data_IF_618888539030
#
_entry.id   IF_618888539030
#
_cell.length_a   1.000
_cell.length_b   1.000
_cell.length_c   1.000
_cell.angle_alpha   90.00
_cell.angle_beta   90.00
_cell.angle_gamma   90.00
#
_symmetry.space_group_name_H-M   'P 1'
#
loop_
_entity.id
_entity.type
_entity.pdbx_description
1 polymer ?
#
# COMPACT_ATOMS: atom_id res chain seq x y z
N UNK A 1 -51.51 -16.46 16.80
CA UNK A 1 -50.36 -17.10 16.34
C UNK A 1 -49.23 -16.01 15.03
N UNK A 2 -49.02 -14.89 15.37
CA UNK A 2 -48.69 -13.76 14.29
C UNK A 2 -47.38 -14.13 14.13
N UNK A 3 -47.19 -14.12 12.84
CA UNK A 3 -45.56 -14.19 12.00
C UNK A 3 -45.01 -13.42 11.91
N UNK A 4 -44.07 -12.56 12.46
CA UNK A 4 -43.34 -11.78 12.96
C UNK A 4 -42.13 -12.09 11.21
N UNK A 5 -41.96 -11.61 10.26
CA UNK A 5 -41.41 -11.76 9.10
C UNK A 5 -39.80 -11.67 9.83
N UNK A 6 -38.37 -13.08 9.39
CA UNK A 6 -37.39 -12.73 9.58
C UNK A 6 -36.56 -11.27 9.50
N UNK A 7 -36.57 -10.69 10.32
CA UNK A 7 -35.50 -9.14 10.86
C UNK A 7 -34.35 -9.18 9.63
N UNK A 8 -33.86 -9.09 8.70
CA UNK A 8 -33.21 -9.25 7.57
C UNK A 8 -31.69 -8.21 8.07
N UNK A 9 -30.88 -8.84 9.05
CA UNK A 9 -29.73 -8.34 9.32
C UNK A 9 -28.77 -8.16 8.98
N UNK A 10 -28.92 -7.86 7.13
CA UNK A 10 -27.98 -7.83 6.51
C UNK A 10 -27.62 -5.95 7.11
N UNK A 11 -26.56 -5.71 7.80
CA UNK A 11 -25.66 -4.77 7.94
C UNK A 11 -25.19 -3.88 7.23
N UNK A 12 -25.72 -2.63 6.70
CA UNK A 12 -25.02 -1.44 5.89
C UNK A 12 -23.86 -1.45 5.60
N UNK A 13 -22.93 -1.97 4.54
CA UNK A 13 -21.47 -1.92 5.16
C UNK A 13 -20.97 -0.33 4.78
N UNK A 14 -20.38 0.44 5.24
CA UNK A 14 -19.71 1.23 4.69
C UNK A 14 -18.55 1.93 5.60
N UNK A 15 -17.55 1.77 4.71
CA UNK A 15 -16.03 1.68 5.69
C UNK A 15 -16.11 3.06 6.46
N UNK A 16 -15.84 2.29 7.69
CA UNK A 16 -15.82 3.38 9.02
C UNK A 16 -14.43 4.06 8.89
N UNK A 17 -13.43 4.04 8.06
CA UNK A 17 -11.93 4.77 8.50
C UNK A 17 -11.91 5.66 7.00
N UNK A 18 -12.41 5.23 5.91
CA UNK A 18 -11.80 5.97 4.68
C UNK A 18 -13.57 6.68 3.95
N UNK A 19 -13.05 7.71 3.18
CA UNK A 19 -14.21 8.56 2.43
C UNK A 19 -14.88 7.38 1.49
N UNK A 20 -14.58 6.46 0.59
CA UNK A 20 -14.60 5.54 -0.19
C UNK A 20 -14.14 3.99 0.48
N UNK A 21 -15.03 3.34 -0.02
CA UNK A 21 -14.35 1.60 -0.06
C UNK A 21 -13.44 1.34 -1.39
N UNK A 22 -13.86 1.66 -2.95
CA UNK A 22 -12.70 1.60 -3.67
C UNK A 22 -12.11 3.02 -3.23
N UNK A 23 -10.68 2.91 -4.04
CA UNK A 23 -9.69 3.87 -3.54
C UNK A 23 -8.65 3.47 -4.64
N UNK A 24 -7.85 4.35 -5.21
CA UNK A 24 -6.52 4.60 -6.61
C UNK A 24 -5.44 5.20 -5.50
N UNK A 25 -4.61 4.22 -5.76
CA UNK A 25 -3.09 4.66 -5.57
C UNK A 25 -2.45 4.87 -6.40
N UNK A 26 -1.79 5.86 -6.28
CA UNK A 26 -0.29 6.90 -7.57
C UNK A 26 0.71 5.71 -7.39
N UNK A 27 1.39 5.36 -8.30
CA UNK A 27 2.79 5.23 -7.85
C UNK A 27 3.75 6.29 -8.02
N UNK A 28 4.01 6.37 -6.38
CA UNK A 28 5.08 7.12 -6.40
C UNK A 28 6.17 6.94 -5.64
N UNK A 29 6.67 6.16 -5.97
CA UNK A 29 8.25 5.31 -5.35
C UNK A 29 9.06 6.47 -6.13
N UNK A 30 10.19 6.50 -5.43
CA UNK A 30 11.36 7.06 -5.57
C UNK A 30 12.84 6.46 -5.18
N UNK A 31 12.83 5.14 -5.81
CA UNK A 31 13.91 4.13 -5.66
C UNK A 31 15.27 4.78 -6.76
N UNK A 32 16.50 4.15 -6.00
CA UNK A 32 17.32 4.41 -6.92
C UNK A 32 17.48 2.60 -7.38
N UNK A 33 17.09 2.47 -8.98
CA UNK A 33 17.39 1.00 -9.44
C UNK A 33 18.87 0.45 -9.50
N UNK A 34 19.52 2.16 -9.82
CA UNK A 34 21.17 1.73 -10.41
C UNK A 34 21.82 2.99 -9.41
N UNK A 35 22.86 2.82 -8.97
CA UNK A 35 23.51 4.00 -8.21
C UNK A 35 23.68 5.79 -8.64
N UNK A 36 23.49 6.54 -8.48
CA UNK A 36 23.06 7.84 -8.89
C UNK A 36 21.89 8.12 -9.89
N UNK A 37 21.29 6.73 -9.80
CA UNK A 37 19.98 6.72 -10.97
C UNK A 37 18.51 6.52 -10.05
N UNK A 38 17.75 7.63 -9.59
CA UNK A 38 16.75 7.93 -9.14
C UNK A 38 15.35 7.05 -10.37
N UNK A 39 14.76 6.80 -10.15
CA UNK A 39 13.54 6.38 -10.78
C UNK A 39 12.23 6.58 -9.55
N UNK A 40 12.07 8.04 -9.98
CA UNK A 40 10.83 8.96 -9.57
C UNK A 40 9.40 8.73 -10.47
N UNK A 41 8.54 8.21 -9.60
CA UNK A 41 7.28 7.73 -10.19
C UNK A 41 6.49 8.42 -10.46
N UNK A 42 6.39 9.73 -9.37
CA UNK A 42 5.43 10.85 -9.42
C UNK A 42 5.82 11.95 -10.67
N UNK A 43 7.25 12.00 -11.14
CA UNK A 43 7.97 12.85 -12.30
C UNK A 43 7.45 12.19 -13.43
N UNK A 44 7.73 10.74 -13.13
CA UNK A 44 7.79 9.81 -14.53
C UNK A 44 6.49 9.32 -15.39
N UNK A 45 5.05 9.40 -14.04
CA UNK A 45 4.07 9.63 -14.66
C UNK A 45 3.13 10.85 -15.06
N UNK A 46 3.67 12.10 -14.77
CA UNK A 46 3.73 13.41 -14.71
C UNK A 46 2.55 13.51 -14.02
N UNK A 47 2.02 13.05 -12.53
CA UNK A 47 1.37 13.12 -11.83
C UNK A 47 1.73 14.26 -11.08
N UNK A 48 3.11 14.82 -11.02
CA UNK A 48 3.29 16.37 -10.13
C UNK A 48 2.60 17.03 -11.08
N UNK A 49 2.64 16.86 -12.61
CA UNK A 49 2.42 18.08 -13.33
C UNK A 49 0.89 18.21 -13.57
N UNK A 50 0.36 17.52 -13.27
CA UNK A 50 -1.63 16.73 -13.16
C UNK A 50 -2.56 16.57 -12.15
N UNK A 51 -2.19 16.82 -11.10
CA UNK A 51 -2.52 17.12 -9.93
C UNK A 51 -4.04 16.95 -9.86
N UNK A 52 -4.28 18.15 -10.15
CA UNK A 52 -5.79 18.76 -10.28
C UNK A 52 -6.66 17.35 -11.27
N UNK A 53 -5.74 17.35 -12.49
CA UNK A 53 -6.48 16.74 -12.65
C UNK A 53 -7.03 14.93 -12.85
N UNK A 54 -5.55 14.48 -12.55
CA UNK A 54 -5.82 13.15 -11.99
C UNK A 54 -6.39 12.85 -11.04
N UNK A 55 -6.64 13.73 -9.67
CA UNK A 55 -7.58 14.12 -8.27
C UNK A 55 -8.99 13.72 -9.14
N UNK A 56 -9.34 15.17 -10.00
CA UNK A 56 -10.36 15.17 -10.64
C UNK A 56 -11.34 13.49 -11.02
N UNK A 57 -10.21 13.28 -12.25
CA UNK A 57 -10.72 12.02 -12.57
C UNK A 57 -10.84 10.75 -11.51
N UNK A 58 -10.17 10.35 -10.18
CA UNK A 58 -10.09 9.99 -9.31
C UNK A 58 -11.81 10.02 -8.50
N UNK A 59 -12.18 11.23 -8.42
CA UNK A 59 -13.66 11.56 -7.98
C UNK A 59 -14.49 11.19 -9.04
N UNK A 60 -14.44 12.05 -10.62
CA UNK A 60 -15.66 11.34 -11.30
C UNK A 60 -15.72 9.78 -11.31
N UNK A 61 -14.68 8.72 -11.23
CA UNK A 61 -14.85 7.45 -10.37
C UNK A 61 -15.34 7.01 -9.39
N UNK A 62 -15.89 8.14 -8.55
CA UNK A 62 -15.87 7.91 -7.49
C UNK A 62 -15.03 6.95 -6.32
N UNK A 63 -13.53 7.29 -6.43
CA UNK A 63 -12.66 7.03 -5.52
C UNK A 63 -11.83 8.16 -5.01
N UNK A 64 -12.65 8.67 -3.67
CA UNK A 64 -12.77 9.53 -2.58
C UNK A 64 -11.59 9.71 -1.66
N UNK A 65 -11.12 8.35 -1.81
CA UNK A 65 -9.72 8.09 -0.92
C UNK A 65 -8.67 7.16 -1.89
N UNK A 66 -7.49 8.27 -1.90
CA UNK A 66 -6.34 7.88 -2.50
C UNK A 66 -5.35 7.53 -1.64
N UNK A 67 -4.11 6.57 -2.24
CA UNK A 67 -2.99 6.33 -1.71
C UNK A 67 -1.47 7.72 -2.95
N UNK A 68 -0.96 7.70 -2.06
CA UNK A 68 -0.31 9.10 -2.56
C UNK A 68 0.93 9.50 -1.87
N UNK A 69 2.34 9.66 -2.26
CA UNK A 69 3.25 9.52 -1.63
C UNK A 69 4.03 11.29 -1.46
N UNK A 70 4.83 11.15 -0.50
CA UNK A 70 6.25 12.55 -0.30
C UNK A 70 6.91 12.00 -0.42
N UNK A 71 7.72 12.80 -1.51
CA UNK A 71 9.23 12.78 -2.71
C UNK A 71 10.11 13.31 -1.66
N UNK A 72 10.84 12.20 -0.28
CA UNK A 72 11.44 12.99 0.69
C UNK A 72 12.87 13.80 -0.01
N UNK A 73 12.95 12.39 -0.82
CA UNK A 73 14.31 13.09 -1.41
C UNK A 73 14.44 14.70 -2.03
N UNK A 74 13.23 15.14 -2.51
CA UNK A 74 13.30 16.72 -2.94
C UNK A 74 12.82 17.59 -1.66
N UNK A 75 12.39 17.25 -0.32
CA UNK A 75 11.52 17.58 1.04
C UNK A 75 12.91 18.34 1.62
N UNK A 76 13.90 17.29 1.35
CA UNK A 76 15.10 16.99 2.63
C UNK A 76 16.36 17.14 1.62
N UNK A 77 16.73 18.28 1.21
CA UNK A 77 17.64 18.14 0.07
C UNK A 77 18.91 18.80 0.69
N UNK A 78 18.76 19.38 1.82
CA UNK A 78 19.67 19.41 2.76
C UNK A 78 18.84 19.25 4.07
N UNK A 79 20.02 18.63 4.95
CA UNK A 79 19.80 17.98 5.86
C UNK A 79 19.54 18.69 7.24
N UNK A 80 17.62 18.17 8.04
CA UNK A 80 16.89 19.00 8.71
C UNK A 80 16.11 20.22 8.24
N UNK A 81 16.44 20.74 6.80
CA UNK A 81 15.51 22.01 6.01
C UNK A 81 14.52 21.44 5.20
N UNK A 82 13.58 21.42 5.17
CA UNK A 82 12.19 20.94 4.76
C UNK A 82 11.79 21.91 3.45
N UNK A 83 11.75 21.97 2.39
CA UNK A 83 10.92 22.73 1.10
C UNK A 83 9.84 21.61 0.42
N UNK A 84 8.44 22.44 1.15
CA UNK A 84 7.64 21.63 0.70
C UNK A 84 6.86 21.78 -1.08
N UNK A 85 7.66 22.50 -1.85
CA UNK A 85 7.25 22.97 -3.08
C UNK A 85 7.01 21.84 -3.70
N UNK A 86 7.70 20.71 -3.82
CA UNK A 86 7.06 19.81 -4.49
C UNK A 86 5.79 18.60 -3.71
N UNK A 87 5.53 18.89 -2.65
CA UNK A 87 4.51 18.28 -1.88
C UNK A 87 3.14 18.96 -2.03
N UNK A 88 3.31 20.49 -1.12
CA UNK A 88 1.91 21.61 -0.77
C UNK A 88 1.39 21.59 -1.75
N UNK A 89 1.26 21.19 -3.41
CA UNK A 89 0.64 21.39 -4.49
C UNK A 89 -0.32 20.01 -4.55
N UNK A 90 0.62 18.82 -4.05
CA UNK A 90 -0.46 17.82 -3.82
C UNK A 90 -1.38 17.69 -3.13
N UNK A 91 -1.27 18.27 -1.77
CA UNK A 91 -2.26 18.68 -0.72
C UNK A 91 -3.62 19.60 -1.04
N UNK A 92 -3.11 20.65 -2.04
CA UNK A 92 -3.82 21.62 -1.77
C UNK A 92 -4.87 21.19 -3.37
N UNK A 93 -4.19 20.57 -4.27
CA UNK A 93 -5.03 19.66 -4.96
C UNK A 93 -6.13 18.63 -4.97
N UNK A 94 -5.54 17.62 -3.86
CA UNK A 94 -6.19 16.96 -3.13
C UNK A 94 -7.25 17.49 -2.53
N UNK A 95 -7.52 18.48 -1.17
CA UNK A 95 -8.57 19.11 -1.19
C UNK A 95 -9.36 20.06 -1.88
N UNK A 96 -9.54 20.20 -3.51
CA UNK A 96 -10.03 20.90 -3.83
C UNK A 96 -11.00 20.13 -4.87
N UNK A 97 -9.93 18.89 -4.62
CA UNK A 97 -11.15 17.69 -5.32
C UNK A 97 -11.53 16.94 -4.40
N UNK A 98 -11.63 16.79 -3.22
CA UNK A 98 -11.96 16.61 -2.34
C UNK A 98 -11.78 14.95 -1.73
N UNK A 99 -10.53 14.84 -2.15
CA UNK A 99 -9.73 13.23 -2.17
C UNK A 99 -9.18 13.68 -0.67
N UNK A 100 -9.46 12.56 -0.01
CA UNK A 100 -8.81 11.96 1.20
C UNK A 100 -7.34 11.23 1.24
N UNK A 101 -6.37 11.42 1.17
CA UNK A 101 -5.04 11.04 1.30
C UNK A 101 -4.30 10.35 2.05
N UNK A 102 -4.59 8.84 1.62
CA UNK A 102 -2.86 8.20 2.95
C UNK A 102 -1.76 8.78 2.17
N UNK A 103 -1.15 9.07 3.34
CA UNK A 103 0.25 9.92 2.62
C UNK A 103 1.26 8.80 2.72
N UNK A 104 2.05 8.48 1.79
CA UNK A 104 3.38 7.27 1.96
C UNK A 104 4.43 8.33 2.02
N UNK A 105 5.62 8.09 3.39
CA UNK A 105 6.51 8.95 3.75
C UNK A 105 7.68 8.34 3.13
N UNK A 106 7.60 7.52 2.80
CA UNK A 106 9.34 6.17 1.97
C UNK A 106 8.29 5.46 1.29
N UNK A 107 8.32 5.38 0.07
CA UNK A 107 7.78 4.00 -0.90
C UNK A 107 9.52 3.96 -1.52
N UNK A 108 10.63 3.45 -1.01
CA UNK A 108 11.68 2.91 -1.51
C UNK A 108 12.44 4.03 -1.58
N UNK A 109 12.11 4.93 -1.44
CA UNK A 109 13.29 6.12 -1.95
C UNK A 109 13.77 6.71 -0.68
N UNK A 110 15.14 7.36 -0.24
CA UNK A 110 15.17 8.67 0.80
C UNK A 110 16.69 9.60 0.19
N UNK A 111 16.43 10.30 0.92
CA UNK A 111 17.85 11.48 0.82
C UNK A 111 18.79 11.25 0.19
N UNK A 112 19.63 11.46 -0.43
CA UNK A 112 21.11 10.85 -1.11
C UNK A 112 21.75 11.22 -0.26
N UNK A 113 22.04 11.94 1.00
CA UNK A 113 22.87 12.62 1.91
C UNK A 113 22.85 11.86 2.72
N UNK A 114 21.48 10.96 3.32
CA UNK A 114 21.02 9.79 4.34
C UNK A 114 22.16 8.25 4.24
N UNK A 115 22.89 7.69 4.94
CA UNK A 115 23.43 6.32 4.91
C UNK A 115 22.25 5.37 5.95
N UNK A 116 21.33 5.07 4.87
CA UNK A 116 19.95 3.90 5.57
C UNK A 116 20.65 2.70 6.77
N UNK A 117 21.83 2.61 6.73
CA UNK A 117 22.51 1.45 7.81
C UNK A 117 23.22 2.09 9.33
N UNK A 118 22.53 3.31 9.21
CA UNK A 118 22.97 4.52 10.82
C UNK A 118 21.81 4.68 10.93
N UNK A 119 22.22 5.19 12.62
CA UNK A 119 21.15 5.38 13.38
C UNK A 119 20.52 6.81 12.90
N UNK A 120 21.42 8.06 12.15
CA UNK A 120 21.16 8.96 12.20
C UNK A 120 19.89 9.03 10.79
N UNK A 121 19.51 7.72 10.14
CA UNK A 121 18.97 7.25 8.99
C UNK A 121 17.29 7.60 9.88
N UNK A 122 17.09 7.13 11.18
CA UNK A 122 16.02 6.78 11.80
C UNK A 122 15.62 7.97 12.74
N UNK A 123 16.51 8.78 12.86
CA UNK A 123 16.54 10.34 13.57
C UNK A 123 15.87 11.39 12.55
N UNK A 124 16.53 11.25 11.34
CA UNK A 124 16.22 12.12 9.94
C UNK A 124 14.98 11.39 9.55
N UNK A 125 14.42 10.37 9.41
CA UNK A 125 13.08 9.88 9.12
C UNK A 125 11.94 10.44 10.38
N UNK A 126 12.19 10.34 11.53
CA UNK A 126 11.10 11.06 12.35
C UNK A 126 10.94 12.67 12.27
N UNK A 127 12.07 13.01 12.45
CA UNK A 127 12.19 14.47 12.58
C UNK A 127 11.26 14.57 10.85
N UNK A 128 11.73 14.23 9.71
CA UNK A 128 10.42 14.82 8.51
C UNK A 128 9.29 14.03 8.75
N UNK A 129 8.94 13.08 9.33
CA UNK A 129 7.30 12.63 9.66
C UNK A 129 6.72 13.78 10.79
N UNK A 130 7.45 14.13 11.77
CA UNK A 130 7.33 14.91 12.43
C UNK A 130 6.54 16.01 12.03
N UNK A 131 7.43 16.89 10.77
CA UNK A 131 7.74 18.22 10.06
C UNK A 131 6.19 17.82 9.04
N UNK A 132 6.37 16.55 8.42
CA UNK A 132 4.49 16.43 7.88
C UNK A 132 3.31 16.60 8.49
N UNK A 133 3.65 16.09 9.78
CA UNK A 133 1.91 15.80 10.44
C UNK A 133 1.91 17.51 11.52
N UNK A 134 3.17 18.25 11.30
CA UNK A 134 2.92 19.65 11.23
C UNK A 134 2.22 19.98 10.41
N UNK A 135 2.77 19.82 9.00
CA UNK A 135 2.14 20.49 7.50
C UNK A 135 0.74 20.14 7.35
N UNK A 136 0.29 19.06 8.20
CA UNK A 136 -1.17 18.49 7.82
C UNK A 136 -1.83 19.47 9.26
N UNK A 137 -1.41 19.80 10.39
CA UNK A 137 -2.27 20.69 10.98
C UNK A 137 -2.00 21.88 9.98
N UNK A 138 -1.16 22.23 10.08
CA UNK A 138 -1.18 23.38 9.55
C UNK A 138 -2.26 23.90 8.02
N UNK A 139 -2.05 22.94 7.40
CA UNK A 139 -3.07 22.85 6.40
C UNK A 139 -4.81 22.38 6.65
N UNK A 140 -4.72 22.34 7.84
CA UNK A 140 -6.01 22.31 8.33
C UNK A 140 -6.84 20.66 8.32
N UNK A 141 -5.66 19.53 7.70
CA UNK A 141 -6.24 18.19 7.99
C UNK A 141 -7.03 17.82 8.87
N UNK A 142 -7.80 17.48 9.13
CA UNK A 142 -8.60 17.20 10.52
C UNK A 142 -8.23 15.26 10.87
N UNK A 143 -7.96 14.36 10.23
CA UNK A 143 -7.45 13.09 10.38
C UNK A 143 -7.19 12.83 9.40
N UNK A 144 -5.51 12.91 9.24
CA UNK A 144 -4.19 12.68 8.66
C UNK A 144 -3.96 11.17 8.44
N UNK A 145 -4.22 10.15 7.30
CA UNK A 145 -3.34 9.11 6.91
C UNK A 145 -2.59 8.92 6.82
N UNK A 146 -1.57 8.31 7.45
CA UNK A 146 -0.02 7.85 6.89
C UNK A 146 0.59 6.55 6.61
N UNK A 147 1.34 5.97 5.85
CA UNK A 147 2.00 4.95 5.67
C UNK A 147 3.43 5.36 6.17
N UNK A 148 4.13 4.73 6.92
CA UNK A 148 5.10 5.31 7.29
C UNK A 148 6.57 4.57 6.01
N UNK A 149 6.75 3.55 6.16
CA UNK A 149 7.29 2.99 5.08
C UNK A 149 6.17 1.90 4.59
N UNK A 150 6.64 1.93 2.95
CA UNK A 150 5.73 1.04 2.03
C UNK A 150 6.54 -0.19 1.76
N UNK A 151 5.75 -1.31 2.04
CA UNK A 151 6.39 -2.71 2.14
C UNK A 151 7.78 -2.73 2.44
N UNK A 152 7.53 -3.07 4.10
CA UNK A 152 8.58 -3.15 4.57
C UNK A 152 9.78 -4.56 4.64
N UNK A 153 8.86 -5.28 4.33
CA UNK A 153 9.40 -6.48 3.85
C UNK A 153 9.62 -7.02 2.17
N UNK A 154 9.31 -5.98 1.29
CA UNK A 154 9.65 -6.39 0.07
C UNK A 154 11.21 -5.03 -0.05
N UNK A 155 10.99 -4.27 0.25
CA UNK A 155 12.43 -3.11 -0.06
C UNK A 155 13.29 -4.42 1.08
N UNK A 156 13.06 -4.86 2.02
CA UNK A 156 14.25 -5.36 2.50
C UNK A 156 14.79 -6.64 2.03
N UNK A 157 14.06 -7.45 1.35
CA UNK A 157 14.37 -8.43 0.45
C UNK A 157 14.84 -7.88 -0.92
N UNK A 158 14.15 -6.97 -1.55
CA UNK A 158 14.67 -6.59 -3.02
C UNK A 158 16.25 -5.74 -2.76
N UNK A 159 16.23 -4.94 -2.05
CA UNK A 159 16.92 -3.62 -1.73
C UNK A 159 18.46 -4.37 -1.05
N UNK A 160 18.15 -5.31 -0.08
CA UNK A 160 19.08 -5.82 0.42
C UNK A 160 19.59 -7.21 0.42
N UNK A 161 18.60 -8.04 0.26
CA UNK A 161 19.24 -9.29 -0.18
C UNK A 161 19.73 -9.27 -1.55
N UNK A 162 18.74 -8.90 -2.59
CA UNK A 162 19.27 -9.30 -4.13
C UNK A 162 19.62 -8.00 -4.68
N UNK A 163 19.88 -7.00 -4.05
CA UNK A 163 20.13 -5.93 -4.59
C UNK A 163 19.67 -5.79 -5.71
N UNK A 164 18.95 -5.19 -5.40
CA UNK A 164 18.05 -5.14 -6.94
C UNK A 164 17.50 -3.29 -7.30
N UNK A 165 17.38 -2.41 -6.41
CA UNK A 165 17.22 -1.29 -6.03
C UNK A 165 17.94 -0.68 -4.26
N UNK A 166 18.08 0.45 -4.22
CA UNK A 166 18.61 0.90 -3.24
C UNK A 166 18.59 0.45 -1.65
N UNK A 167 19.30 -0.03 -0.71
CA UNK A 167 20.57 0.35 -0.43
C UNK A 167 21.62 -0.74 -1.43
N UNK A 168 21.23 -1.50 -2.21
CA UNK A 168 22.09 -2.41 -3.40
C UNK A 168 22.92 -3.46 -2.55
N UNK A 169 22.46 -3.71 -1.33
CA UNK A 169 23.12 -4.88 -0.47
C UNK A 169 23.06 -6.36 -0.82
N UNK A 170 23.50 -7.14 -0.63
CA UNK A 170 23.34 -8.14 -0.37
C UNK A 170 23.37 -9.10 0.74
N UNK A 171 22.29 -10.21 0.97
CA UNK A 171 22.34 -10.94 2.09
C UNK A 171 22.37 -10.19 3.86
N UNK A 172 21.92 -9.05 3.16
CA UNK A 172 21.64 -7.74 4.67
C UNK A 172 19.82 -7.77 4.88
N UNK A 173 18.88 -8.45 4.18
CA UNK A 173 17.31 -8.08 4.44
C UNK A 173 16.76 -7.89 5.89
N UNK A 174 17.38 -9.17 6.99
CA UNK A 174 17.42 -8.90 7.68
C UNK A 174 17.51 -7.91 8.53
N UNK A 175 18.97 -7.02 8.33
CA UNK A 175 19.14 -5.70 8.93
C UNK A 175 18.61 -4.67 8.61
N UNK A 176 18.37 -4.91 7.15
CA UNK A 176 17.24 -3.95 6.46
C UNK A 176 16.01 -3.47 7.41
N UNK A 177 15.18 -4.77 7.61
CA UNK A 177 14.05 -4.96 7.79
C UNK A 177 13.81 -4.26 9.08
N UNK A 178 14.84 -4.72 10.21
CA UNK A 178 15.10 -3.83 11.42
C UNK A 178 15.06 -2.56 11.88
N UNK A 179 16.04 -2.28 10.32
CA UNK A 179 16.48 -0.49 10.23
C UNK A 179 15.09 0.01 10.02
N UNK A 180 14.23 -0.62 8.99
CA UNK A 180 13.13 0.29 8.34
C UNK A 180 11.84 -0.09 9.52
N UNK A 181 11.85 -0.89 10.51
CA UNK A 181 10.61 -1.50 11.76
C UNK A 181 11.33 -0.08 12.61
N UNK A 182 12.38 0.16 12.85
CA UNK A 182 13.42 1.20 13.58
C UNK A 182 12.70 2.61 13.32
N UNK A 183 12.47 3.01 12.17
CA UNK A 183 12.22 4.16 11.13
C UNK A 183 10.78 4.46 11.30
N UNK A 184 9.95 3.07 11.00
CA UNK A 184 8.60 3.42 10.68
C UNK A 184 7.99 3.67 12.28
N UNK A 185 8.45 2.89 13.58
CA UNK A 185 8.28 3.51 15.06
C UNK A 185 8.08 4.87 15.81
N UNK A 186 9.84 5.39 14.88
CA UNK A 186 9.85 6.63 15.65
C UNK A 186 8.76 7.47 14.49
N UNK A 187 8.98 7.47 13.19
CA UNK A 187 7.50 8.24 12.77
C UNK A 187 6.28 7.95 13.56
N UNK A 188 5.62 7.01 13.76
CA UNK A 188 4.39 6.75 14.42
C UNK A 188 4.64 7.58 15.99
N UNK A 189 5.87 7.52 16.51
CA UNK A 189 5.80 8.27 17.49
C UNK A 189 5.61 9.75 17.62
N UNK A 190 6.51 10.24 16.46
CA UNK A 190 6.73 11.46 16.08
C UNK A 190 5.75 12.13 15.33
N UNK A 191 4.94 11.45 14.95
CA UNK A 191 3.83 12.07 13.78
C UNK A 191 2.29 12.52 15.29
N UNK A 192 2.41 11.07 15.86
CA UNK A 192 1.54 11.31 17.58
C UNK A 192 1.33 12.52 18.43
N UNK A 193 3.03 12.28 18.46
CA UNK A 193 3.28 13.96 19.12
C UNK A 193 2.89 15.21 18.53
N UNK A 194 2.56 15.22 17.89
CA UNK A 194 2.20 16.30 17.13
C UNK A 194 0.40 16.02 16.52
N UNK A 195 0.05 15.20 15.92
CA UNK A 195 -1.69 14.58 15.71
C UNK A 195 -1.83 13.40 16.25
N UNK A 196 -2.10 13.77 17.62
CA UNK A 196 -2.65 12.66 18.41
C UNK A 196 -3.83 11.66 17.21
N UNK A 197 -4.46 12.13 16.50
CA UNK A 197 -5.53 11.66 15.34
C UNK A 197 -5.27 10.97 14.09
N UNK A 198 -4.20 11.13 13.98
CA UNK A 198 -3.32 10.46 12.92
C UNK A 198 -3.59 8.91 13.06
N UNK A 199 -3.84 8.23 11.67
CA UNK A 199 -3.92 7.24 11.52
C UNK A 199 -2.73 6.41 11.02
N UNK A 200 -2.39 5.13 11.12
CA UNK A 200 -1.44 4.43 10.17
C UNK A 200 -1.74 3.25 9.60
N UNK A 201 -1.47 3.20 7.82
CA UNK A 201 -1.73 2.11 7.11
C UNK A 201 -0.26 1.30 7.52
N UNK A 202 -0.02 0.16 7.60
CA UNK A 202 1.25 -0.19 7.66
C UNK A 202 0.89 -1.26 6.71
N UNK A 203 1.53 -1.18 5.51
CA UNK A 203 1.40 -1.91 4.54
C UNK A 203 2.66 -2.78 4.17
N UNK A 204 2.41 -4.48 3.46
CA UNK A 204 3.43 -5.25 3.68
C UNK A 204 2.69 -6.21 2.15
N UNK A 205 3.71 -6.90 1.68
CA UNK A 205 2.86 -7.99 0.68
C UNK A 205 2.15 -9.17 1.57
N UNK A 206 0.59 -9.20 1.16
CA UNK A 206 0.28 -10.64 1.55
C UNK A 206 0.48 -11.32 0.50
N UNK A 207 1.16 -13.16 0.55
CA UNK A 207 1.82 -13.70 0.09
C UNK A 207 1.16 -15.27 0.34
N UNK A 208 1.16 -16.04 -0.73
CA UNK A 208 1.46 -17.66 -0.24
C UNK A 208 2.26 -18.13 -0.77
N UNK A 209 2.93 -19.08 -0.23
CA UNK A 209 4.15 -20.15 -0.06
C UNK A 209 3.86 -21.13 0.22
N UNK A 210 4.19 -22.21 -1.06
CA UNK A 210 3.67 -24.04 -0.41
C UNK A 210 4.43 -24.69 -1.08
N UNK A 211 4.43 -25.59 -0.43
CA UNK A 211 5.68 -26.91 -0.89
C UNK A 211 4.94 -27.53 -1.88
N UNK A 212 6.29 -27.71 -3.15
CA UNK A 212 5.77 -28.01 -4.33
C UNK A 212 5.14 -29.69 -4.33
N UNK A 213 3.92 -30.02 -4.73
CA UNK A 213 3.27 -31.52 -4.59
C UNK A 213 4.68 -32.58 -5.04
N UNK A 214 5.38 -32.79 -5.95
CA UNK A 214 6.50 -33.56 -5.84
C UNK A 214 7.62 -33.48 -5.55
N UNK A 215 7.68 -32.25 -4.30
CA UNK A 215 8.86 -32.18 -3.69
C UNK A 215 8.45 -31.70 -1.99
N UNK A 216 7.35 -33.17 -1.64
CA UNK A 216 7.03 -32.98 0.00
C UNK A 216 8.05 -32.40 0.98
N UNK A 217 9.55 -32.56 0.98
CA UNK A 217 10.00 -32.63 2.08
C UNK A 217 10.38 -31.10 2.46
N UNK A 218 10.23 -30.42 0.90
CA UNK A 218 10.21 -28.65 1.17
C UNK A 218 8.90 -28.02 2.01
N UNK A 219 8.38 -28.79 2.63
CA UNK A 219 7.07 -28.67 3.43
C UNK A 219 7.15 -27.50 4.42
N UNK A 220 8.31 -28.08 5.23
CA UNK A 220 8.96 -26.90 6.58
C UNK A 220 9.22 -25.75 6.36
N UNK A 221 10.07 -25.70 5.23
CA UNK A 221 10.69 -24.88 4.97
C UNK A 221 9.55 -23.71 3.81
N UNK A 222 8.96 -24.10 3.20
CA UNK A 222 7.51 -23.52 2.80
C UNK A 222 6.92 -22.96 4.25
N UNK A 223 6.34 -23.44 4.72
CA UNK A 223 5.33 -23.16 5.71
C UNK A 223 6.58 -21.89 6.51
N UNK A 224 7.42 -22.16 6.47
CA UNK A 224 8.72 -21.23 7.86
C UNK A 224 8.61 -20.05 6.95
N UNK A 225 8.94 -19.88 5.55
CA UNK A 225 8.63 -19.08 4.53
C UNK A 225 7.80 -18.07 4.41
N UNK A 226 6.18 -18.91 4.24
CA UNK A 226 5.06 -18.32 4.70
C UNK A 226 4.86 -17.72 5.59
N UNK A 227 5.37 -17.91 6.92
CA UNK A 227 4.88 -17.23 8.18
C UNK A 227 5.83 -16.20 8.31
N UNK A 228 7.26 -16.56 7.90
CA UNK A 228 7.88 -14.78 7.31
C UNK A 228 7.41 -13.70 6.97
N UNK A 229 6.55 -14.05 6.20
CA UNK A 229 5.33 -12.84 5.61
C UNK A 229 4.93 -11.63 7.14
N UNK A 230 5.01 -12.62 7.93
CA UNK A 230 4.24 -11.71 8.93
C UNK A 230 5.15 -10.95 9.96
N UNK A 231 6.78 -11.22 9.76
CA UNK A 231 7.57 -10.85 10.69
C UNK A 231 7.81 -9.14 10.84
N UNK A 232 7.07 -7.78 9.74
CA UNK A 232 7.26 -6.93 9.89
C UNK A 232 6.37 -6.38 10.52
N UNK A 233 5.35 -6.49 10.50
CA UNK A 233 3.87 -6.01 10.99
C UNK A 233 4.04 -6.98 12.63
N UNK A 234 4.94 -8.05 12.82
CA UNK A 234 4.93 -8.58 14.30
C UNK A 234 6.04 -7.23 15.56
N UNK A 235 6.75 -7.14 14.35
CA UNK A 235 7.81 -6.32 15.06
C UNK A 235 7.39 -5.26 14.96
N UNK A 236 6.50 -4.43 14.39
CA UNK A 236 5.51 -3.63 14.91
C UNK A 236 4.65 -3.54 16.07
N UNK A 237 3.93 -4.42 16.14
CA UNK A 237 3.57 -4.94 17.42
C UNK A 237 4.24 -5.39 18.33
N UNK A 238 5.50 -5.44 18.73
CA UNK A 238 6.02 -5.72 19.81
C UNK A 238 6.09 -7.01 19.61
N UNK A 239 5.49 -8.06 18.91
CA UNK A 239 5.31 -9.33 19.08
C UNK A 239 6.82 -10.54 19.34
N UNK A 240 7.29 -9.63 18.36
CA UNK A 240 9.28 -10.35 17.84
C UNK A 240 10.29 -9.09 18.09
N UNK A 241 11.71 -9.39 18.10
CA UNK A 241 12.34 -8.55 18.04
C UNK A 241 12.02 -7.21 19.00
N UNK A 242 11.61 -7.46 20.24
CA UNK A 242 10.89 -6.66 21.39
C UNK A 242 11.69 -5.01 21.91
N UNK A 243 12.79 -5.92 21.30
CA UNK A 243 13.83 -4.37 21.56
C UNK A 243 13.82 -3.26 20.63
N UNK A 244 12.89 -3.39 19.59
CA UNK A 244 12.72 -2.32 18.60
C UNK A 244 11.89 -1.78 19.28
N UNK A 245 11.28 -1.63 19.88
CA UNK A 245 10.01 -0.63 20.77
C UNK A 245 8.78 -0.83 20.85
N UNK A 246 8.60 -1.80 19.70
CA UNK A 246 6.74 -1.91 18.74
C UNK A 246 6.15 -1.97 20.04
N UNK A 247 4.85 -1.90 19.76
CA UNK A 247 3.82 -2.35 21.08
C UNK A 247 2.22 -2.46 19.89
N UNK A 248 1.46 -3.31 20.43
CA UNK A 248 0.15 -3.35 19.59
C UNK A 248 -0.55 -1.79 18.96
N UNK A 249 -0.24 -0.83 19.57
CA UNK A 249 -0.67 0.52 19.17
C UNK A 249 0.04 1.08 18.01
N UNK A 250 0.96 0.16 17.73
CA UNK A 250 1.57 1.06 16.55
C UNK A 250 1.13 0.02 15.51
N UNK A 251 0.84 -1.22 15.55
CA UNK A 251 -0.14 -1.83 14.36
C UNK A 251 -1.75 -1.29 14.45
N UNK A 252 -1.75 -0.31 13.60
CA UNK A 252 -2.91 0.41 13.73
C UNK A 252 -4.18 -0.54 12.43
N UNK A 253 -3.98 -0.06 11.27
CA UNK A 253 -4.71 -0.77 9.80
C UNK A 253 -3.36 -1.46 9.07
N UNK A 254 -4.22 -2.72 8.97
CA UNK A 254 -2.59 -4.05 8.07
C UNK A 254 -3.39 -3.23 6.41
N UNK A 255 -2.54 -2.38 5.88
CA UNK A 255 -2.24 -2.37 4.50
C UNK A 255 -1.93 -3.57 4.06
N UNK A 256 -2.78 -4.55 2.66
CA UNK A 256 -2.22 -5.72 2.13
C UNK A 256 -1.87 -5.36 0.89
N UNK A 257 -0.97 -5.50 0.19
CA UNK A 257 -0.63 -5.47 -1.08
C UNK A 257 -0.62 -6.78 -1.84
N UNK A 258 -1.62 -6.81 -2.86
CA UNK A 258 -1.78 -8.43 -3.13
C UNK A 258 -2.29 -7.87 -4.55
N UNK A 259 -1.11 -9.04 -5.20
CA UNK A 259 -0.99 -9.30 -7.09
C UNK A 259 -1.13 -10.55 -7.58
N UNK A 260 -1.32 -10.94 -8.39
CA UNK A 260 -1.71 -12.41 -9.35
C UNK A 260 -0.37 -13.06 -8.98
N UNK A 261 0.94 -12.29 -9.05
CA UNK A 261 2.06 -13.07 -8.74
C UNK A 261 2.87 -13.63 -7.23
N UNK A 262 1.54 -13.00 -6.14
CA UNK A 262 2.28 -12.98 -5.21
C UNK A 262 1.69 -14.85 -4.69
N UNK A 263 1.42 -15.99 -5.38
CA UNK A 263 1.58 -16.86 -5.36
C UNK A 263 2.92 -17.89 -5.80
N UNK A 264 3.82 -18.69 -4.79
CA UNK A 264 4.35 -19.37 -5.14
C UNK A 264 4.68 -20.80 -5.12
N UNK A 265 5.31 -21.88 -5.34
CA UNK A 265 5.52 -23.06 -4.72
C UNK A 265 7.18 -22.55 -4.07
N UNK A 266 7.59 -22.91 -2.84
CA UNK A 266 8.84 -23.11 -2.34
C UNK A 266 10.21 -23.06 -3.43
N UNK A 267 11.24 -23.01 -3.84
CA UNK A 267 11.67 -21.49 -3.16
C UNK A 267 11.39 -20.43 -3.76
N UNK A 268 10.79 -20.61 -5.62
CA UNK A 268 10.51 -19.42 -6.53
C UNK A 268 9.80 -19.71 -7.40
N UNK A 269 8.91 -20.86 -7.01
CA UNK A 269 8.51 -21.40 -8.46
C UNK A 269 6.73 -21.00 -8.51
N UNK A 270 6.87 -19.90 -9.27
CA UNK A 270 5.24 -18.98 -9.66
C UNK A 270 4.14 -20.07 -9.83
N UNK A 271 3.12 -19.84 -9.48
CA UNK A 271 1.71 -20.44 -9.29
C UNK A 271 0.75 -19.95 -10.45
N UNK A 272 0.73 -20.56 -11.40
CA UNK A 272 -0.71 -20.14 -12.10
C UNK A 272 -1.43 -19.50 -11.77
N UNK A 273 -2.53 -18.79 -12.21
CA UNK A 273 -4.05 -18.06 -12.01
C UNK A 273 -4.73 -19.66 -11.68
N UNK A 274 -4.79 -20.57 -12.69
CA UNK A 274 -5.53 -21.16 -12.06
C UNK A 274 -5.01 -22.87 -11.57
N UNK A 275 -3.88 -22.48 -11.10
CA UNK A 275 -3.30 -23.36 -10.17
C UNK A 275 -4.24 -24.36 -8.78
N UNK A 276 -4.44 -25.44 -8.96
CA UNK A 276 -5.27 -25.85 -7.79
C UNK A 276 -4.63 -25.65 -6.29
N UNK A 277 -3.26 -25.57 -5.96
CA UNK A 277 -3.13 -25.10 -4.78
C UNK A 277 -2.90 -23.55 -4.39
N UNK A 278 -3.55 -22.88 -5.30
CA UNK A 278 -3.47 -21.25 -4.70
C UNK A 278 -4.80 -21.46 -3.67
N UNK A 279 -4.73 -20.80 -3.14
CA UNK A 279 -5.66 -20.28 -1.77
C UNK A 279 -6.18 -19.30 -2.42
N UNK A 280 -7.84 -19.19 -2.09
CA UNK A 280 -8.29 -18.05 -2.62
C UNK A 280 -7.76 -16.48 -1.43
N UNK A 281 -8.10 -15.12 -2.11
CA UNK A 281 -7.62 -14.32 -1.21
C UNK A 281 -8.62 -14.20 0.12
N UNK A 282 -9.67 -14.55 0.54
CA UNK A 282 -10.48 -14.29 1.54
C UNK A 282 -10.09 -15.21 2.55
N UNK A 283 -9.47 -16.50 2.24
CA UNK A 283 -8.41 -17.48 3.47
C UNK A 283 -7.05 -16.71 3.89
N UNK A 284 -6.12 -16.55 2.61
CA UNK A 284 -5.47 -15.26 3.48
C UNK A 284 -5.69 -14.25 4.34
N UNK A 285 -6.83 -13.49 3.92
CA UNK A 285 -7.19 -12.11 4.54
C UNK A 285 -7.84 -12.84 6.17
N UNK A 286 -8.46 -13.98 6.58
CA UNK A 286 -8.91 -14.92 7.45
C UNK A 286 -7.30 -14.78 8.48
N UNK A 287 -6.60 -15.25 8.18
CA UNK A 287 -5.27 -15.58 8.76
C UNK A 287 -4.45 -14.35 9.26
N UNK A 288 -4.57 -13.37 7.97
CA UNK A 288 -4.25 -11.95 9.06
C UNK A 288 -5.11 -11.62 10.23
N UNK A 289 -6.49 -11.04 9.66
CA UNK A 289 -7.96 -11.04 10.83
C UNK A 289 -7.41 -12.26 12.28
N UNK A 290 -6.74 -13.52 12.13
CA UNK A 290 -7.32 -14.61 13.03
C UNK A 290 -6.05 -14.07 14.04
N UNK A 291 -4.69 -13.26 13.50
CA UNK A 291 -3.50 -13.46 13.67
C UNK A 291 -3.58 -11.69 14.30
N UNK A 292 -4.37 -10.64 14.28
CA UNK A 292 -3.78 -9.26 14.15
C UNK A 292 -5.00 -8.54 14.51
N UNK A 293 -6.69 -9.21 14.77
CA UNK A 293 -7.72 -8.49 14.99
C UNK A 293 -8.03 -6.69 14.69
N UNK A 294 -7.29 -6.46 13.30
CA UNK A 294 -7.12 -5.12 12.75
C UNK A 294 -7.87 -4.78 11.68
N UNK A 295 -8.51 -4.10 11.34
CA UNK A 295 -9.14 -3.20 10.03
C UNK A 295 -8.01 -3.38 9.06
N UNK A 296 -8.96 -3.91 8.05
CA UNK A 296 -7.64 -4.39 6.75
C UNK A 296 -7.55 -3.64 5.70
N UNK A 297 -6.66 -2.89 4.96
CA UNK A 297 -6.91 -2.40 3.45
C UNK A 297 -6.21 -3.35 2.45
N UNK A 298 -7.08 -3.30 1.62
CA UNK A 298 -6.18 -3.82 0.01
C UNK A 298 -5.30 -2.68 -0.15
N UNK A 299 -4.33 -2.64 0.34
CA UNK A 299 -3.84 -0.99 0.10
C UNK A 299 -3.06 -0.82 -1.56
N UNK A 300 -3.16 -1.91 -2.21
CA UNK A 300 -2.50 -2.36 -3.36
C UNK A 300 -2.76 -3.33 -4.26
N UNK A 301 -3.67 -3.25 -5.39
CA UNK A 301 -3.75 -4.46 -6.30
C UNK A 301 -4.21 -4.32 -7.38
N UNK A 302 -3.59 -4.74 -8.78
CA UNK A 302 -3.87 -4.57 -10.24
C UNK A 302 -3.31 -5.83 -10.66
N UNK A 303 -3.96 -5.58 -12.28
CA UNK A 303 -3.06 -6.99 -13.15
C UNK A 303 -2.61 -6.22 -14.34
N UNK A 304 -2.27 -6.76 -15.22
CA UNK A 304 -1.80 -6.07 -16.71
C UNK A 304 -2.44 -6.65 -17.71
N UNK A 305 -2.63 -5.86 -18.69
CA UNK A 305 -3.61 -5.85 -20.12
C UNK A 305 -4.83 -6.41 -19.69
N UNK A 306 -5.19 -7.41 -20.26
CA UNK A 306 -6.88 -7.95 -20.61
C UNK A 306 -7.37 -8.65 -19.56
N UNK A 307 -6.23 -9.26 -18.40
CA UNK A 307 -6.00 -9.42 -16.98
C UNK A 307 -6.79 -8.98 -15.73
N UNK A 308 -6.69 -7.22 -16.38
CA UNK A 308 -7.32 -6.25 -15.20
C UNK A 308 -8.85 -5.95 -14.12
N UNK A 309 -9.72 -6.27 -15.72
CA UNK A 309 -10.78 -6.18 -14.90
C UNK A 309 -11.39 -7.91 -14.47
N UNK A 310 -11.37 -8.94 -14.91
CA UNK A 310 -11.51 -10.13 -14.03
C UNK A 310 -10.88 -10.07 -12.98
N UNK A 311 -9.45 -9.84 -12.66
CA UNK A 311 -8.62 -9.69 -11.28
C UNK A 311 -9.64 -8.48 -10.33
N UNK A 312 -10.17 -7.46 -10.50
CA UNK A 312 -10.66 -6.63 -9.80
C UNK A 312 -11.89 -7.51 -9.39
N UNK A 313 -12.52 -7.81 -10.27
CA UNK A 313 -13.81 -8.86 -9.90
C UNK A 313 -13.37 -9.74 -9.20
N UNK A 314 -12.48 -10.65 -9.30
CA UNK A 314 -11.87 -11.28 -8.49
C UNK A 314 -11.84 -11.43 -6.94
N UNK A 315 -10.78 -10.18 -6.74
CA UNK A 315 -10.61 -9.68 -5.63
C UNK A 315 -11.64 -8.84 -4.81
N UNK A 316 -12.48 -8.70 -5.56
CA UNK A 316 -13.81 -7.81 -5.05
C UNK A 316 -15.18 -8.91 -4.72
N UNK A 317 -14.90 -10.04 -5.13
CA UNK A 317 -15.99 -11.27 -4.78
C UNK A 317 -14.98 -11.76 -3.06
N UNK A 318 -13.82 -11.80 -3.39
CA UNK A 318 -13.25 -12.65 -2.35
C UNK A 318 -13.21 -11.45 -0.94
N UNK A 319 -13.02 -10.06 -1.34
CA UNK A 319 -13.51 -9.31 -0.01
C UNK A 319 -14.57 -9.58 0.49
N UNK A 320 -15.72 -9.87 -0.37
CA UNK A 320 -17.33 -9.60 -0.12
C UNK A 320 -17.37 -11.20 0.61
N UNK A 321 -16.83 -12.18 0.54
CA UNK A 321 -16.75 -13.33 0.90
C UNK A 321 -15.76 -12.82 2.91
N UNK A 322 -14.81 -12.40 2.96
CA UNK A 322 -14.13 -11.93 4.24
C UNK A 322 -15.13 -11.38 4.49
N UNK A 323 -16.19 -10.09 4.35
CA UNK A 323 -17.19 -9.55 5.08
C UNK A 323 -18.31 -10.18 5.47
N UNK A 324 -18.55 -11.26 4.63
CA UNK A 324 -19.54 -12.06 5.46
C UNK A 324 -19.26 -12.61 6.77
N UNK A 325 -18.13 -13.07 6.50
CA UNK A 325 -17.22 -13.77 7.90
C UNK A 325 -17.10 -12.73 9.11
N UNK A 326 -17.58 -11.76 9.34
CA UNK A 326 -17.08 -10.52 10.08
C UNK A 326 -15.89 -9.88 10.01
N UNK A 327 -14.86 -10.28 8.78
CA UNK A 327 -13.73 -9.98 8.91
C UNK A 327 -13.70 -8.41 8.46
N UNK A 328 -13.05 -7.13 9.19
CA UNK A 328 -13.24 -5.81 8.74
C UNK A 328 -12.21 -5.66 8.00
N UNK A 329 -12.82 -5.26 6.81
CA UNK A 329 -11.77 -4.91 5.25
C UNK A 329 -12.37 -3.57 4.91
N UNK A 330 -11.76 -2.66 4.93
CA UNK A 330 -12.05 -0.82 5.02
C UNK A 330 -11.83 -0.42 3.37
N UNK A 331 -11.43 -1.08 2.50
CA UNK A 331 -11.61 -0.92 1.18
C UNK A 331 -10.48 -1.66 0.08
N UNK A 332 -10.19 -1.15 -1.19
CA UNK A 332 -9.87 -1.97 -1.80
C UNK A 332 -9.30 -0.66 -2.88
N UNK A 333 -7.81 -0.50 -2.94
CA UNK A 333 -6.73 0.15 -3.67
C UNK A 333 -6.66 -0.19 -5.04
N UNK A 334 -7.15 0.26 -6.10
CA UNK A 334 -6.51 0.16 -7.68
C UNK A 334 -5.26 0.82 -7.38
N UNK A 335 -3.89 -0.29 -7.82
CA UNK A 335 -2.17 -0.03 -8.18
C UNK A 335 -1.61 -0.65 -9.10
N UNK A 336 -1.60 0.21 -10.55
CA UNK A 336 -1.12 1.37 -10.52
C UNK A 336 -2.64 2.30 -10.71
N UNK A 337 -2.94 3.37 -10.52
CA UNK A 337 -4.45 4.18 -10.88
C UNK A 337 -3.95 4.62 -11.98
N UNK A 338 -2.77 5.23 -12.32
CA UNK A 338 -2.08 6.01 -13.53
C UNK A 338 -0.77 5.31 -14.04
N UNK A 339 -0.73 5.24 -15.55
CA UNK A 339 0.30 4.40 -16.52
C UNK A 339 1.40 5.26 -15.63
N UNK A 340 2.82 4.13 -15.59
CA UNK A 340 4.17 4.90 -15.03
C UNK A 340 4.81 3.44 -15.85
N UNK A 341 6.60 4.20 -16.08
CA UNK A 341 7.47 3.19 -16.21
C UNK A 341 7.18 2.00 -14.90
N UNK A 342 7.32 0.97 -15.67
CA UNK A 342 7.57 -0.44 -15.28
C UNK A 342 8.89 -0.66 -14.33
N UNK A 343 8.95 -1.56 -12.83
CA UNK A 343 9.85 -1.37 -12.51
C UNK A 343 11.31 -2.26 -13.02
N UNK A 344 11.14 -3.24 -13.64
CA UNK A 344 11.87 -4.17 -14.18
C UNK A 344 12.68 -3.64 -15.65
N UNK A 345 11.90 -3.26 -16.06
CA UNK A 345 12.06 -2.28 -17.38
C UNK A 345 11.98 -1.56 -18.09
N UNK A 346 12.38 -0.29 -18.69
CA UNK A 346 11.33 1.05 -19.17
C UNK A 346 10.00 0.68 -19.91
N UNK A 347 9.66 -0.15 -19.80
CA UNK A 347 8.24 -0.02 -20.38
C UNK A 347 7.55 0.35 -19.62
N UNK A 348 6.23 0.68 -20.25
CA UNK A 348 5.04 1.16 -19.80
C UNK A 348 4.18 0.05 -19.03
N UNK A 349 3.68 0.21 -17.73
CA UNK A 349 2.70 -0.61 -17.40
C UNK A 349 1.72 -0.14 -18.28
N UNK A 350 0.71 -1.42 -18.74
CA UNK A 350 -0.45 -1.69 -19.19
C UNK A 350 -1.71 -1.87 -18.19
N UNK A 351 -1.60 -1.66 -17.07
CA UNK A 351 -2.18 -2.34 -15.90
C UNK A 351 -3.24 -1.03 -15.40
N UNK A 352 -2.90 0.75 -15.71
CA UNK A 352 -4.07 1.28 -14.51
C UNK A 352 -5.46 1.53 -15.39
N UNK A 353 -6.42 2.08 -14.27
CA UNK A 353 -7.45 2.79 -14.47
C UNK A 353 -7.45 3.99 -15.66
N UNK A 354 -6.41 4.65 -15.56
CA UNK A 354 -6.38 5.99 -16.30
C UNK A 354 -5.15 5.60 -17.10
N UNK A 355 -5.02 5.76 -18.05
CA UNK A 355 -3.73 5.46 -18.88
C UNK A 355 -2.89 6.73 -19.16
N UNK A 356 -2.01 6.70 -20.26
CA UNK A 356 -1.32 8.00 -20.36
C UNK A 356 -2.27 9.37 -20.94
N UNK A 357 -1.32 10.64 -20.14
CA UNK A 357 -2.08 11.71 -20.60
C UNK A 357 -1.81 12.05 -21.84
N UNK A 358 -2.68 12.63 -22.99
CA UNK A 358 -2.80 13.52 -24.17
C UNK A 358 -2.23 14.28 -24.12
N UNK A 359 -1.87 15.44 -24.98
CA UNK A 359 -1.11 16.41 -24.90
C UNK A 359 -1.91 17.57 -23.61
N UNK A 360 -2.97 17.53 -24.03
CA UNK A 360 -3.86 18.23 -23.02
C UNK A 360 -3.63 17.93 -22.03
N UNK A 361 -2.83 17.04 -21.27
CA UNK A 361 -3.28 16.40 -19.78
C UNK A 361 -4.43 15.43 -19.53
N UNK A 362 -4.92 14.69 -20.47
CA UNK A 362 -6.26 13.98 -20.13
C UNK A 362 -6.08 12.95 -20.32
N UNK A 363 -5.98 12.29 -19.13
CA UNK A 363 -6.04 10.52 -19.17
C UNK A 363 -6.73 10.14 -19.51
N UNK A 364 -6.71 8.96 -20.67
CA UNK A 364 -7.48 7.56 -21.24
C UNK A 364 -8.24 6.92 -20.19
N UNK A 365 -9.51 7.00 -19.80
CA UNK A 365 -10.15 6.14 -19.06
C UNK A 365 -9.97 4.17 -19.44
N UNK A 366 -8.99 3.12 -18.86
CA UNK A 366 -9.82 1.81 -19.27
C UNK A 366 -11.27 1.58 -19.48
N UNK A 367 -11.96 1.45 -20.03
CA UNK A 367 -13.28 0.94 -20.18
C UNK A 367 -14.31 -0.40 -19.40
N UNK A 368 -13.33 -1.25 -19.72
CA UNK A 368 -13.78 -2.50 -18.90
C UNK A 368 -13.65 -2.92 -17.97
N UNK A 369 -11.89 -2.09 -17.24
CA UNK A 369 -11.96 -1.36 -15.81
C UNK A 369 -12.98 -1.13 -15.03
N UNK A 370 -13.34 0.49 -16.05
CA UNK A 370 -14.04 1.18 -15.33
C UNK A 370 -15.51 0.62 -14.98
N UNK A 371 -15.69 0.22 -16.07
CA UNK A 371 -17.19 -0.97 -16.08
C UNK A 371 -17.32 -2.01 -14.90
N UNK A 372 -16.29 -2.74 -14.41
CA UNK A 372 -16.41 -3.82 -13.55
C UNK A 372 -16.28 -2.72 -12.28
N UNK A 373 -15.48 -1.53 -12.13
CA UNK A 373 -15.55 -0.92 -10.97
C UNK A 373 -16.75 -0.53 -10.56
N UNK A 374 -17.50 -0.01 -11.48
CA UNK A 374 -18.56 0.60 -11.27
C UNK A 374 -19.65 -0.08 -10.84
N UNK A 375 -19.88 -1.63 -11.52
CA UNK A 375 -20.30 -2.57 -11.03
C UNK A 375 -20.15 -3.27 -9.70
N UNK A 376 -19.07 -2.77 -9.12
CA UNK A 376 -18.54 -3.63 -7.82
C UNK A 376 -19.09 -2.52 -6.97
N UNK A 377 -18.67 -0.96 -7.29
CA UNK A 377 -18.91 -0.10 -6.63
C UNK A 377 -20.52 -0.06 -6.08
N UNK A 378 -21.82 -0.25 -6.74
CA UNK A 378 -23.15 -0.66 -6.71
C UNK A 378 -23.78 -1.86 -6.30
N UNK A 379 -22.75 -3.14 -6.36
CA UNK A 379 -22.56 -4.72 -5.41
C UNK A 379 -22.20 -4.01 -4.43
N UNK A 380 -21.34 -3.61 -3.54
CA UNK A 380 -20.79 -3.20 -2.30
C UNK A 380 -21.99 -1.92 -1.22
N UNK A 381 -22.29 -0.87 -2.25
CA UNK A 381 -23.59 -0.39 -1.87
C UNK A 381 -24.76 -0.88 -1.67
N UNK A 382 -25.13 -1.58 -2.31
CA UNK A 382 -26.59 -2.45 -2.52
C UNK A 382 -26.26 -3.61 -1.20
N UNK A 383 -25.71 -4.45 -1.03
CA UNK A 383 -24.97 -5.15 0.26
C UNK A 383 -25.77 -4.48 1.42
N UNK A 384 -25.37 -3.37 1.49
CA UNK A 384 -25.52 -2.66 2.47
C UNK A 384 -27.37 -1.64 2.81
N UNK A 385 -28.10 -2.24 1.64
CA UNK A 385 -29.51 -1.53 1.90
C UNK A 385 -30.26 -3.32 1.89
#
# INVERSE_FOLDING_TARGET
MSHQPPTDTRQRYHPSLFRSFFQGSFPCSTACRTPGKRLDMVFSSGHDMLLEKDYAALAEQHLLTARDGARWHLIEKIPGQYDWQSFLPMVEAARRQEIEIIWELAHFGYPDHLNIWKAEFVEHFSRFARAMAQLMRDEGIERPFFTPVNQISFWSWAGADVAWFNPHAANRGKELKRQLVRASLAAIHAIRDVYPEARFVLTDPLVQIAHHPDNPDSKPYADAQHQAQFEAWDMLAGRVDKELGGSEDCLDILGLNYYPDNHWFFPDQPMSLDDPARVPLHILLAQCWQRYQRPMLIAETGAEGDARAPWLQEISENVAVALDQGIAIEGISLYPVVEYPAWADDRRSPGPLLGLADPNGNRNLHESLALVLRSQQIKFATRNA
#
